data_IF_342969147540
#
_entry.id   IF_342969147540
#
_cell.length_a   1.000
_cell.length_b   1.000
_cell.length_c   1.000
_cell.angle_alpha   90.00
_cell.angle_beta   90.00
_cell.angle_gamma   90.00
#
_symmetry.space_group_name_H-M   'P 1'
#
loop_
_entity.id
_entity.type
_entity.pdbx_description
1 polymer ?
#
# COMPACT_ATOMS: atom_id res chain seq x y z
N UNK A 1 3.66 -29.80 -7.94
CA UNK A 1 4.32 -28.35 -8.65
C UNK A 1 3.30 -27.52 -8.73
N UNK A 2 3.52 -26.15 -8.32
CA UNK A 2 2.47 -25.15 -8.45
C UNK A 2 3.11 -25.06 -9.73
N UNK A 3 2.15 -24.31 -10.75
CA UNK A 3 1.89 -23.63 -11.94
C UNK A 3 2.84 -22.26 -11.77
N UNK A 4 3.64 -22.57 -13.30
CA UNK A 4 4.35 -21.05 -13.08
C UNK A 4 3.61 -19.93 -13.85
N UNK A 5 3.55 -18.74 -13.21
CA UNK A 5 2.81 -17.85 -13.42
C UNK A 5 3.69 -17.20 -14.24
N UNK A 6 2.87 -16.39 -15.85
CA UNK A 6 3.07 -16.07 -16.94
C UNK A 6 2.52 -15.12 -17.40
N UNK A 7 1.64 -15.12 -17.16
CA UNK A 7 0.81 -13.68 -17.91
C UNK A 7 -0.04 -13.32 -16.86
N UNK A 8 0.04 -11.58 -17.23
CA UNK A 8 -0.66 -11.02 -15.98
C UNK A 8 -1.15 -10.00 -16.88
N UNK A 9 -2.33 -9.56 -16.52
CA UNK A 9 -3.12 -8.43 -16.92
C UNK A 9 -3.32 -7.37 -15.64
N UNK A 10 -3.07 -5.84 -15.70
CA UNK A 10 -3.19 -5.31 -14.64
C UNK A 10 -4.71 -4.48 -15.09
N UNK A 11 -5.37 -4.16 -14.65
CA UNK A 11 -6.87 -3.56 -14.66
C UNK A 11 -6.41 -2.16 -13.93
N UNK A 12 -6.95 -1.04 -14.70
CA UNK A 12 -6.58 0.07 -14.23
C UNK A 12 -4.94 1.21 -14.56
N UNK A 13 -4.37 0.23 -15.17
CA UNK A 13 -2.82 0.68 -15.98
C UNK A 13 -2.57 2.11 -15.86
N UNK A 14 -3.54 2.89 -15.83
CA UNK A 14 -3.32 4.21 -16.09
C UNK A 14 -3.48 5.13 -14.71
N UNK A 15 -4.00 4.28 -14.02
CA UNK A 15 -4.02 5.01 -12.40
C UNK A 15 -2.40 4.85 -11.98
N UNK A 16 -2.57 5.72 -10.05
CA UNK A 16 -0.89 6.27 -9.53
C UNK A 16 -0.05 5.15 -9.52
N UNK A 17 -0.51 3.63 -8.73
CA UNK A 17 -0.17 2.57 -8.57
C UNK A 17 -0.20 1.70 -10.00
N UNK A 18 -1.40 1.60 -10.86
CA UNK A 18 -1.24 1.23 -12.28
C UNK A 18 0.06 1.53 -12.95
N UNK A 19 0.41 2.72 -12.99
CA UNK A 19 1.10 3.07 -13.84
C UNK A 19 2.50 2.78 -13.36
N UNK A 20 3.24 2.77 -12.40
CA UNK A 20 3.84 2.37 -11.55
C UNK A 20 4.23 0.52 -11.26
N UNK A 21 3.26 0.14 -11.22
CA UNK A 21 3.69 -1.20 -11.25
C UNK A 21 3.85 -2.06 -12.57
N UNK A 22 2.99 -1.20 -13.35
CA UNK A 22 3.03 -1.49 -15.02
C UNK A 22 4.80 -1.31 -15.73
N UNK A 23 4.94 0.14 -15.04
CA UNK A 23 6.55 0.33 -15.60
C UNK A 23 7.93 -0.55 -15.52
N UNK A 24 7.25 -1.51 -13.85
CA UNK A 24 8.05 -2.68 -13.48
C UNK A 24 7.58 -4.03 -14.19
N UNK A 25 6.76 -3.84 -14.83
CA UNK A 25 6.19 -4.94 -15.15
C UNK A 25 6.72 -5.00 -16.81
N UNK A 26 6.81 -3.62 -17.54
CA UNK A 26 6.94 -4.07 -19.02
C UNK A 26 8.51 -4.68 -19.34
N UNK A 27 9.23 -4.25 -18.56
CA UNK A 27 10.44 -4.83 -18.48
C UNK A 27 10.59 -6.52 -18.04
N UNK A 28 9.78 -6.68 -17.31
CA UNK A 28 10.29 -8.14 -16.94
C UNK A 28 9.93 -9.64 -17.90
N UNK A 29 10.22 -10.78 -17.55
CA UNK A 29 10.21 -11.61 -18.44
C UNK A 29 8.64 -12.22 -18.42
N UNK A 30 7.60 -12.11 -17.52
CA UNK A 30 5.91 -11.80 -18.03
C UNK A 30 5.57 -11.54 -19.63
N UNK A 31 4.42 -11.99 -19.72
CA UNK A 31 3.70 -11.56 -20.66
C UNK A 31 2.94 -10.95 -20.11
N UNK A 32 2.65 -9.33 -20.36
CA UNK A 32 1.84 -8.21 -19.96
C UNK A 32 0.41 -7.76 -20.37
N UNK A 33 -0.75 -7.59 -19.86
CA UNK A 33 -1.77 -6.87 -21.10
C UNK A 33 -1.84 -5.61 -20.01
N UNK A 34 -2.38 -4.40 -21.03
CA UNK A 34 -2.40 -3.04 -19.81
C UNK A 34 -4.33 -3.20 -20.40
N UNK A 35 -4.78 -2.92 -19.19
CA UNK A 35 -6.18 -2.44 -19.46
C UNK A 35 -6.67 -1.18 -18.76
N UNK A 36 -7.40 0.08 -19.68
CA UNK A 36 -7.66 1.47 -18.69
C UNK A 36 -8.83 1.75 -19.44
N UNK A 37 -10.20 2.06 -19.15
CA UNK A 37 -10.82 2.64 -19.54
C UNK A 37 -11.00 4.40 -19.14
N UNK A 38 -10.51 4.91 -18.60
CA UNK A 38 -10.59 6.34 -18.86
C UNK A 38 -10.01 6.99 -20.20
N UNK A 39 -10.15 7.70 -20.95
CA UNK A 39 -9.42 8.02 -22.02
C UNK A 39 -8.33 8.90 -22.19
N UNK A 40 -8.27 9.75 -20.70
CA UNK A 40 -6.73 10.28 -20.48
C UNK A 40 -5.84 9.76 -19.82
N UNK A 41 -6.26 8.37 -18.76
CA UNK A 41 -5.31 7.41 -18.56
C UNK A 41 -4.68 6.86 -19.50
N UNK A 42 -5.61 5.78 -20.41
CA UNK A 42 -5.14 5.23 -21.71
C UNK A 42 -4.41 6.32 -22.47
N UNK A 43 -4.12 7.66 -22.72
CA UNK A 43 -3.03 8.29 -23.24
C UNK A 43 -1.98 7.87 -22.26
N UNK A 44 -1.98 8.18 -21.03
CA UNK A 44 -0.61 8.30 -20.07
C UNK A 44 -0.03 6.64 -20.51
N UNK A 45 -0.92 5.60 -20.37
CA UNK A 45 -0.17 4.37 -20.48
C UNK A 45 0.20 4.00 -21.95
N UNK A 46 0.00 4.75 -23.48
CA UNK A 46 0.32 4.35 -24.31
C UNK A 46 1.80 5.96 -24.82
N UNK A 47 1.75 6.78 -24.21
CA UNK A 47 2.80 7.62 -24.11
C UNK A 47 4.16 6.68 -23.12
N UNK A 48 3.84 6.12 -22.60
CA UNK A 48 4.91 4.98 -21.99
C UNK A 48 5.38 3.62 -22.68
N UNK A 49 4.76 3.75 -24.21
CA UNK A 49 4.75 2.25 -25.03
C UNK A 49 4.37 1.57 -24.68
N UNK A 50 3.42 1.31 -24.03
CA UNK A 50 2.59 0.49 -23.57
C UNK A 50 1.48 0.24 -23.84
N UNK A 51 0.86 -1.02 -25.31
CA UNK A 51 -0.30 -0.88 -26.00
C UNK A 51 -0.84 -1.59 -25.09
N UNK A 52 -2.74 -0.96 -25.47
CA UNK A 52 -4.15 -1.07 -24.53
C UNK A 52 -4.38 -2.58 -25.14
N UNK A 53 -4.81 -3.27 -24.15
CA UNK A 53 -5.66 -4.28 -24.45
C UNK A 53 -6.88 -4.48 -23.76
N UNK A 54 -8.17 -4.66 -25.27
CA UNK A 54 -9.70 -5.11 -24.49
C UNK A 54 -9.49 -6.17 -22.92
N UNK A 55 -10.29 -5.75 -22.04
CA UNK A 55 -9.73 -6.34 -20.88
C UNK A 55 -10.92 -7.86 -20.90
N UNK A 56 -12.06 -7.88 -21.55
CA UNK A 56 -12.46 -9.02 -22.14
C UNK A 56 -11.31 -10.02 -23.04
N UNK A 57 -10.60 -9.65 -23.40
CA UNK A 57 -10.41 -10.54 -24.69
C UNK A 57 -8.96 -11.43 -23.64
N UNK A 58 -8.63 -10.66 -22.63
CA UNK A 58 -7.15 -10.79 -21.94
C UNK A 58 -7.32 -11.59 -21.07
N UNK A 59 -7.72 -10.86 -19.95
CA UNK A 59 -8.71 -11.59 -18.42
C UNK A 59 -8.37 -13.28 -18.52
N UNK A 60 -9.28 -13.82 -19.37
CA UNK A 60 -9.41 -15.59 -19.83
C UNK A 60 -7.98 -15.90 -20.07
N UNK A 61 -6.80 -15.35 -20.32
CA UNK A 61 -6.05 -15.67 -20.61
C UNK A 61 -4.71 -15.85 -19.57
N UNK A 62 -5.27 -15.18 -18.46
CA UNK A 62 -4.34 -13.90 -17.62
C UNK A 62 -3.83 -15.40 -16.54
N UNK A 63 -2.66 -15.78 -16.23
CA UNK A 63 -2.83 -16.40 -14.46
C UNK A 63 -2.75 -15.43 -13.47
N UNK A 64 -2.38 -14.18 -13.71
CA UNK A 64 -2.48 -13.12 -12.65
C UNK A 64 -3.26 -12.09 -12.94
N UNK A 65 -4.28 -11.57 -12.38
CA UNK A 65 -5.14 -10.71 -13.04
C UNK A 65 -5.07 -9.58 -11.44
N UNK A 66 -4.37 -8.06 -12.11
CA UNK A 66 -4.17 -7.55 -10.80
C UNK A 66 -5.31 -6.16 -10.97
N UNK A 67 -5.94 -5.78 -9.82
CA UNK A 67 -7.25 -4.38 -9.94
C UNK A 67 -6.40 -3.54 -8.98
N UNK A 68 -6.07 -2.58 -10.09
CA UNK A 68 -5.05 -1.16 -9.55
C UNK A 68 -6.17 -0.19 -10.01
N UNK A 69 -7.33 -0.36 -9.18
CA UNK A 69 -8.60 0.93 -9.32
C UNK A 69 -8.91 1.44 -7.96
N UNK A 70 -9.17 2.27 -7.98
CA UNK A 70 -9.53 2.69 -6.58
C UNK A 70 -10.63 2.02 -5.13
N UNK A 71 -10.25 1.49 -4.02
CA UNK A 71 -11.09 0.74 -3.32
C UNK A 71 -12.38 0.80 -3.27
N UNK A 72 -12.78 1.65 -3.76
CA UNK A 72 -14.49 2.26 -3.92
C UNK A 72 -15.37 1.22 -4.75
N UNK A 73 -14.38 1.20 -5.91
CA UNK A 73 -14.64 0.48 -6.89
C UNK A 73 -14.08 -0.94 -7.08
N UNK A 74 -13.48 -1.45 -6.48
CA UNK A 74 -12.63 -2.77 -6.08
C UNK A 74 -13.68 -4.13 -6.31
N UNK A 75 -15.01 -3.93 -5.20
CA UNK A 75 -15.98 -4.44 -5.83
C UNK A 75 -16.95 -4.67 -6.94
N UNK A 76 -16.99 -3.76 -7.57
CA UNK A 76 -17.51 -3.77 -8.56
C UNK A 76 -17.54 -3.55 -9.86
N UNK A 77 -15.56 -3.56 -9.78
CA UNK A 77 -14.78 -4.14 -10.94
C UNK A 77 -14.54 -5.93 -11.18
N UNK A 78 -13.95 -6.58 -9.80
CA UNK A 78 -14.18 -7.80 -9.26
C UNK A 78 -15.89 -8.47 -10.42
N UNK A 79 -16.61 -8.07 -9.77
CA UNK A 79 -17.87 -8.56 -10.42
C UNK A 79 -17.72 -8.82 -11.75
N UNK A 80 -17.54 -7.66 -12.56
CA UNK A 80 -16.82 -7.64 -13.96
C UNK A 80 -16.33 -8.80 -14.15
N UNK A 81 -14.53 -8.70 -13.74
CA UNK A 81 -13.33 -9.41 -14.13
C UNK A 81 -13.37 -10.96 -13.92
N UNK A 82 -13.90 -11.38 -12.58
CA UNK A 82 -14.16 -12.57 -11.92
C UNK A 82 -14.60 -12.81 -12.79
N UNK A 83 -16.14 -13.16 -13.02
CA UNK A 83 -16.37 -14.34 -14.19
C UNK A 83 -15.22 -14.77 -15.86
N UNK A 84 -14.44 -14.11 -15.98
CA UNK A 84 -13.97 -14.03 -17.53
C UNK A 84 -12.62 -14.79 -17.24
N UNK A 85 -12.28 -14.59 -15.76
CA UNK A 85 -10.54 -15.33 -15.26
C UNK A 85 -10.75 -16.56 -15.79
N UNK A 86 -9.48 -17.47 -16.16
CA UNK A 86 -9.26 -18.85 -16.48
C UNK A 86 -9.46 -19.52 -14.76
N UNK A 87 -9.92 -20.84 -14.66
CA UNK A 87 -9.91 -21.78 -13.77
C UNK A 87 -8.27 -21.54 -12.73
N UNK A 88 -7.95 -21.57 -11.97
CA UNK A 88 -6.58 -21.24 -11.31
C UNK A 88 -5.67 -20.23 -11.78
N UNK A 89 -6.34 -18.93 -11.73
CA UNK A 89 -6.21 -17.73 -11.95
C UNK A 89 -5.94 -16.62 -10.32
N UNK A 90 -5.10 -16.14 -10.12
CA UNK A 90 -4.97 -15.27 -8.75
C UNK A 90 -5.82 -13.89 -9.24
N UNK A 91 -6.46 -13.44 -8.19
CA UNK A 91 -6.70 -11.49 -8.35
C UNK A 91 -5.96 -11.51 -7.42
N UNK A 92 -5.34 -10.39 -7.87
CA UNK A 92 -4.74 -9.70 -6.98
C UNK A 92 -5.24 -7.99 -6.98
N UNK A 93 -5.47 -7.48 -5.74
CA UNK A 93 -5.70 -6.53 -5.41
C UNK A 93 -4.45 -5.82 -4.59
N UNK A 94 -4.64 -4.63 -4.42
CA UNK A 94 -3.22 -4.06 -3.63
C UNK A 94 -3.71 -3.33 -2.76
N UNK A 95 -4.72 -3.17 -1.86
CA UNK A 95 -5.42 -2.97 -0.77
C UNK A 95 -6.14 -3.65 0.21
N UNK A 96 -5.73 -4.22 1.03
CA UNK A 96 -7.15 -4.79 1.88
C UNK A 96 -8.38 -4.64 2.12
N UNK A 97 -8.66 -3.52 1.86
CA UNK A 97 -10.04 -2.67 2.60
C UNK A 97 -11.03 -3.51 1.89
N UNK A 98 -11.58 -3.67 0.77
CA UNK A 98 -12.26 -4.62 0.20
C UNK A 98 -12.62 -5.97 0.03
N UNK A 99 -11.36 -6.54 0.09
CA UNK A 99 -11.26 -7.93 1.02
C UNK A 99 -11.54 -8.37 2.12
N UNK A 100 -11.25 -7.08 3.55
CA UNK A 100 -11.75 -7.50 4.51
C UNK A 100 -13.13 -7.30 4.53
N UNK A 101 -12.90 -6.49 4.05
CA UNK A 101 -14.73 -6.22 3.77
C UNK A 101 -15.67 -6.95 2.81
N UNK A 102 -15.32 -8.26 2.52
CA UNK A 102 -16.30 -9.28 1.90
C UNK A 102 -16.31 -8.77 0.19
N UNK A 103 -16.05 -7.78 -0.14
CA UNK A 103 -16.48 -7.15 -1.02
C UNK A 103 -16.20 -7.54 -2.89
N UNK A 104 -15.49 -8.29 -2.62
CA UNK A 104 -14.86 -8.59 -3.95
C UNK A 104 -15.13 -10.33 -4.14
N UNK A 105 -15.98 -10.30 -5.32
CA UNK A 105 -16.52 -11.16 -6.27
C UNK A 105 -15.85 -12.53 -5.53
N UNK A 106 -16.94 -13.35 -5.65
CA UNK A 106 -15.97 -14.80 -5.92
C UNK A 106 -16.76 -16.12 -6.42
N UNK A 107 -15.82 -16.90 -7.32
CA UNK A 107 -16.10 -17.74 -7.79
C UNK A 107 -15.32 -18.82 -7.76
N UNK A 108 -15.96 -20.29 -7.51
CA UNK A 108 -15.07 -21.06 -7.42
C UNK A 108 -13.76 -21.38 -8.73
N UNK A 109 -12.71 -21.87 -7.92
CA UNK A 109 -11.77 -21.88 -9.10
C UNK A 109 -11.26 -20.66 -9.31
N UNK A 110 -11.17 -19.70 -8.60
CA UNK A 110 -10.21 -18.56 -8.75
C UNK A 110 -9.56 -18.51 -6.89
N UNK A 111 -8.27 -18.03 -7.44
CA UNK A 111 -7.31 -17.57 -6.45
C UNK A 111 -7.68 -16.07 -5.51
N UNK A 112 -7.51 -15.74 -4.68
CA UNK A 112 -7.84 -14.25 -4.28
C UNK A 112 -6.68 -14.19 -3.35
N UNK A 113 -5.40 -12.87 -3.45
CA UNK A 113 -4.56 -12.28 -2.85
C UNK A 113 -4.62 -10.78 -2.94
N UNK A 114 -4.00 -10.59 -1.89
CA UNK A 114 -3.36 -8.84 -1.78
C UNK A 114 -2.21 -8.73 -1.64
N UNK A 115 -2.08 -7.91 -2.06
CA UNK A 115 -0.44 -7.11 -1.95
C UNK A 115 -0.04 -6.04 -1.87
N UNK A 116 0.24 -5.77 -0.34
CA UNK A 116 0.44 -3.78 -0.34
C UNK A 116 1.88 -3.58 -0.14
N UNK A 117 2.65 -2.63 -1.11
CA UNK A 117 3.79 -2.10 -0.54
C UNK A 117 4.01 -1.43 0.95
N UNK A 118 5.00 -1.61 1.52
CA UNK A 118 5.24 -1.08 2.52
C UNK A 118 6.33 0.06 2.58
N UNK A 119 6.72 0.36 1.79
CA UNK A 119 7.37 1.52 0.91
C UNK A 119 8.68 1.48 1.96
N UNK A 120 9.89 2.20 1.25
CA UNK A 120 11.24 2.10 1.64
C UNK A 120 10.96 2.50 3.06
N UNK A 121 11.88 2.25 4.42
CA UNK A 121 11.82 2.17 5.41
C UNK A 121 12.58 3.25 5.52
N UNK A 122 12.40 4.88 6.35
CA UNK A 122 12.92 5.62 6.66
C UNK A 122 14.22 5.34 7.65
N UNK A 123 14.38 3.85 7.91
CA UNK A 123 16.05 3.71 8.16
C UNK A 123 16.73 2.90 7.66
N UNK A 124 16.18 2.71 6.09
CA UNK A 124 16.79 2.16 5.04
C UNK A 124 18.33 3.27 4.65
N UNK A 125 19.21 2.20 4.67
CA UNK A 125 20.72 3.49 4.27
C UNK A 125 20.08 3.33 2.57
N UNK A 126 20.50 4.59 2.36
CA UNK A 126 20.57 4.70 0.92
C UNK A 126 21.51 5.81 0.27
N UNK A 127 22.19 5.15 -0.76
CA UNK A 127 23.89 5.34 -1.05
C UNK A 127 23.71 6.38 -2.44
N UNK A 128 22.12 6.41 -3.50
CA UNK A 128 22.36 7.25 -4.63
C UNK A 128 21.17 8.23 -3.95
N UNK A 129 21.36 9.49 -5.26
CA UNK A 129 20.07 10.18 -5.27
C UNK A 129 19.00 9.73 -5.87
N UNK A 130 18.85 8.69 -6.93
CA UNK A 130 17.64 8.02 -7.10
C UNK A 130 16.88 7.35 -5.94
N UNK A 131 17.56 7.12 -5.17
CA UNK A 131 17.01 6.27 -3.92
C UNK A 131 17.13 7.03 -2.70
N UNK A 132 17.15 8.34 -2.35
CA UNK A 132 16.85 9.37 -1.76
C UNK A 132 15.50 10.16 -2.49
N UNK A 133 15.08 10.48 -3.53
CA UNK A 133 14.42 10.74 -4.07
C UNK A 133 13.16 9.49 -3.92
N UNK A 134 12.96 8.02 -4.00
CA UNK A 134 12.11 7.01 -4.27
C UNK A 134 11.25 6.93 -2.91
N UNK A 135 10.89 8.01 -2.35
CA UNK A 135 10.16 7.56 -0.99
C UNK A 135 9.42 6.61 -1.05
N UNK A 136 8.65 6.59 -2.03
CA UNK A 136 7.44 5.57 -2.21
C UNK A 136 7.65 3.97 -3.11
N UNK A 137 9.37 3.82 -3.14
CA UNK A 137 9.64 2.12 -3.80
C UNK A 137 9.42 2.47 -5.05
N UNK A 138 9.49 1.28 -5.39
CA UNK A 138 8.95 1.15 -6.79
C UNK A 138 10.27 1.50 -8.02
N UNK A 139 11.23 2.01 -7.85
CA UNK A 139 11.95 2.78 -8.85
C UNK A 139 13.27 2.53 -8.23
N UNK A 140 14.06 3.01 -7.12
CA UNK A 140 15.32 2.29 -6.86
C UNK A 140 15.99 2.09 -5.10
N UNK A 141 14.63 2.63 -4.67
CA UNK A 141 14.81 2.44 -3.03
C UNK A 141 14.50 0.59 -2.74
N UNK A 142 14.59 0.11 -2.24
CA UNK A 142 14.56 -1.15 -1.64
C UNK A 142 12.98 -1.00 -0.77
N UNK A 143 12.45 -1.90 -0.72
CA UNK A 143 11.46 -2.46 0.00
C UNK A 143 10.84 -3.44 0.39
N UNK A 144 10.03 -3.51 1.73
CA UNK A 144 9.19 -5.12 1.61
C UNK A 144 7.51 -4.39 1.23
N UNK A 145 7.21 -5.71 1.36
CA UNK A 145 5.63 -6.19 0.79
C UNK A 145 5.14 -7.30 1.50
N UNK A 146 3.88 -6.72 2.26
CA UNK A 146 2.96 -7.34 2.81
C UNK A 146 1.78 -8.10 2.20
N UNK A 147 1.75 -8.92 2.18
CA UNK A 147 0.72 -9.63 1.20
C UNK A 147 -0.21 -11.28 2.34
N UNK A 148 -1.56 -11.08 1.61
CA UNK A 148 -2.39 -12.18 2.16
C UNK A 148 -2.63 -13.13 0.97
N UNK A 149 -3.22 -13.80 1.62
CA UNK A 149 -3.61 -15.34 0.57
C UNK A 149 -4.23 -16.38 1.30
N UNK A 150 -4.97 -16.65 1.92
CA UNK A 150 -6.03 -17.12 2.68
C UNK A 150 -5.61 -18.63 2.26
N UNK A 151 -5.70 -19.37 1.06
CA UNK A 151 -6.16 -20.43 0.37
C UNK A 151 -4.69 -20.66 -0.51
N UNK A 152 -3.83 -19.88 -0.32
CA UNK A 152 -2.73 -20.38 -1.03
C UNK A 152 -1.51 -21.53 -0.37
N UNK A 153 -1.08 -22.19 -1.15
CA UNK A 153 0.10 -22.85 -0.49
C UNK A 153 1.26 -22.29 -0.59
N UNK A 154 2.11 -22.69 0.21
CA UNK A 154 3.69 -22.13 0.74
C UNK A 154 4.29 -21.92 -0.97
N UNK A 155 4.01 -22.99 -2.11
CA UNK A 155 4.88 -23.27 -3.45
C UNK A 155 4.21 -22.05 -4.03
N UNK A 156 2.61 -21.76 -4.07
CA UNK A 156 1.82 -20.64 -4.66
C UNK A 156 1.92 -19.81 -4.36
N UNK A 157 2.09 -19.04 -2.72
CA UNK A 157 3.16 -17.65 -1.98
C UNK A 157 4.20 -17.56 -3.07
N UNK A 158 5.23 -18.61 -2.92
CA UNK A 158 6.25 -18.09 -3.43
C UNK A 158 6.59 -18.25 -4.73
N UNK A 159 6.04 -18.38 -5.80
CA UNK A 159 5.45 -17.93 -6.84
C UNK A 159 4.77 -16.61 -7.81
N UNK A 160 4.07 -16.44 -6.22
CA UNK A 160 3.46 -15.34 -6.49
C UNK A 160 4.41 -13.87 -5.93
N UNK A 161 5.12 -14.38 -4.95
CA UNK A 161 6.54 -13.69 -4.64
C UNK A 161 7.14 -12.91 -5.47
N UNK A 162 7.39 -14.07 -6.68
CA UNK A 162 8.11 -13.59 -7.99
C UNK A 162 7.62 -12.31 -8.74
N UNK A 163 6.31 -12.30 -8.85
CA UNK A 163 5.23 -11.34 -9.33
C UNK A 163 5.27 -9.98 -8.78
N UNK A 164 5.19 -10.22 -7.41
CA UNK A 164 5.23 -9.19 -6.34
C UNK A 164 6.23 -8.51 -6.33
N UNK A 165 7.55 -9.25 -6.15
CA UNK A 165 8.78 -8.58 -6.47
C UNK A 165 9.32 -7.96 -7.70
N UNK A 166 8.44 -8.10 -8.52
CA UNK A 166 8.70 -7.50 -9.72
C UNK A 166 7.79 -6.13 -10.14
N UNK A 167 6.67 -6.33 -9.27
CA UNK A 167 5.91 -4.99 -9.74
C UNK A 167 5.93 -4.21 -8.61
N UNK A 168 6.55 -4.31 -7.69
CA UNK A 168 7.04 -3.27 -6.38
C UNK A 168 8.67 -3.17 -6.60
N UNK A 169 8.94 -3.74 -7.34
CA UNK A 169 10.81 -3.87 -7.36
C UNK A 169 11.61 -2.38 -6.93
N UNK A 170 12.41 -2.39 -6.44
CA UNK A 170 13.17 -3.15 -5.81
C UNK A 170 12.55 -4.40 -4.60
N UNK A 171 12.61 -5.05 -4.56
CA UNK A 171 11.92 -6.23 -3.02
C UNK A 171 12.67 -6.73 -2.21
N UNK A 172 13.23 -6.53 -1.19
CA UNK A 172 13.78 -7.58 -0.12
C UNK A 172 13.09 -8.56 0.04
N UNK A 173 12.14 -8.55 0.77
CA UNK A 173 11.26 -9.79 1.12
C UNK A 173 9.71 -9.46 0.92
N UNK A 174 8.77 -10.19 1.01
CA UNK A 174 7.54 -10.57 0.92
C UNK A 174 7.04 -11.23 2.67
N UNK A 175 5.93 -10.28 3.06
CA UNK A 175 5.95 -11.09 4.14
C UNK A 175 3.99 -11.58 4.14
N UNK A 176 4.53 -12.87 4.09
CA UNK A 176 2.41 -13.33 3.78
C UNK A 176 1.95 -13.07 5.82
N UNK A 177 0.77 -12.42 5.48
CA UNK A 177 0.00 -12.32 6.65
C UNK A 177 -1.29 -12.62 6.54
N UNK A 178 -2.55 -12.71 7.74
CA UNK A 178 -4.02 -12.66 6.84
C UNK A 178 -4.34 -11.49 6.49
N UNK A 179 -5.73 -11.57 5.52
CA UNK A 179 -6.43 -10.15 5.30
C UNK A 179 -6.98 -9.43 6.26
N UNK A 180 -7.10 -10.18 7.64
CA UNK A 180 -7.27 -9.88 8.72
C UNK A 180 -6.29 -8.64 9.07
N UNK A 181 -5.31 -9.40 9.11
CA UNK A 181 -3.68 -8.96 9.89
C UNK A 181 -3.42 -7.64 8.72
N UNK A 182 -3.18 -8.15 7.79
CA UNK A 182 -2.72 -6.79 6.89
C UNK A 182 -4.44 -5.61 6.82
N UNK A 183 -5.24 -6.00 7.54
CA UNK A 183 -6.17 -4.75 7.20
C UNK A 183 -6.13 -3.72 8.54
N UNK A 184 -5.27 -4.63 9.56
CA UNK A 184 -4.57 -3.64 10.59
C UNK A 184 -3.33 -3.31 10.80
N UNK A 185 -2.81 -4.04 9.82
CA UNK A 185 -1.26 -3.34 9.38
C UNK A 185 -1.35 -1.78 8.42
N UNK A 186 -2.03 -1.69 7.49
CA UNK A 186 -2.75 -0.56 6.53
C UNK A 186 -3.71 0.47 7.05
N UNK A 187 -5.09 0.05 7.08
CA UNK A 187 -6.13 1.24 7.82
C UNK A 187 -5.53 1.44 8.95
N UNK A 188 -5.20 0.90 9.93
CA UNK A 188 -5.10 0.89 10.86
C UNK A 188 -3.50 1.38 11.90
N UNK A 189 -2.50 0.78 11.43
CA UNK A 189 -1.59 1.48 11.62
C UNK A 189 -0.50 2.63 11.10
N UNK A 190 -0.83 2.36 9.66
CA UNK A 190 -0.25 3.14 8.50
C UNK A 190 -0.68 4.22 8.42
N UNK A 191 -2.26 4.20 7.92
CA UNK A 191 -3.12 5.01 7.53
C UNK A 191 -4.17 5.73 9.15
N UNK A 192 -4.57 5.55 9.86
CA UNK A 192 -5.24 5.83 10.92
C UNK A 192 -3.91 6.52 12.02
N UNK A 193 -2.83 6.02 11.87
CA UNK A 193 -1.99 6.37 13.11
C UNK A 193 -0.82 6.86 11.96
N UNK A 194 0.22 6.77 11.51
CA UNK A 194 1.59 6.87 10.57
C UNK A 194 0.74 8.25 9.84
N UNK A 195 -0.13 8.18 9.17
CA UNK A 195 -0.29 9.56 8.17
C UNK A 195 -0.95 10.44 8.82
N UNK A 196 -1.87 9.73 9.59
CA UNK A 196 -2.40 10.87 10.44
C UNK A 196 -1.10 11.84 11.42
N UNK A 197 -0.18 10.97 11.68
CA UNK A 197 0.82 11.78 13.08
C UNK A 197 1.70 12.66 11.52
N UNK A 198 1.85 11.97 10.56
CA UNK A 198 2.65 13.36 9.29
C UNK A 198 2.26 14.07 9.19
N UNK A 199 0.97 14.06 8.89
CA UNK A 199 -0.16 15.51 9.00
C UNK A 199 -0.02 16.34 10.18
N UNK A 200 -0.07 16.05 11.14
CA UNK A 200 -0.05 16.39 12.53
C UNK A 200 0.83 17.32 12.72
N UNK A 201 2.13 16.32 12.32
CA UNK A 201 3.45 17.05 12.11
C UNK A 201 3.60 18.77 11.38
N UNK A 202 2.84 18.38 9.93
CA UNK A 202 2.88 19.13 9.10
C UNK A 202 2.19 20.53 9.64
N UNK A 203 1.31 20.06 10.46
CA UNK A 203 0.03 21.13 10.99
C UNK A 203 1.01 22.33 12.24
N UNK A 204 1.63 21.37 12.79
CA UNK A 204 2.12 21.75 14.25
C UNK A 204 3.48 22.91 13.98
N UNK A 205 4.06 21.98 12.79
CA UNK A 205 4.92 23.05 12.06
C UNK A 205 4.53 24.83 11.86
N UNK A 206 3.12 24.39 10.91
CA UNK A 206 2.37 25.76 10.44
C UNK A 206 1.94 26.59 11.87
N UNK A 207 1.76 25.81 13.08
CA UNK A 207 1.07 26.84 13.34
C UNK A 207 2.27 27.12 14.53
N UNK A 208 3.24 26.93 14.54
CA UNK A 208 4.95 27.32 15.16
C UNK A 208 5.19 28.45 14.78
N UNK A 209 5.03 28.65 13.42
CA UNK A 209 5.50 29.63 12.28
C UNK A 209 4.73 30.77 12.43
N UNK A 210 3.16 30.70 12.76
CA UNK A 210 2.13 31.07 12.74
C UNK A 210 2.02 32.03 14.26
N UNK A 211 2.30 31.36 15.37
CA UNK A 211 2.24 31.77 16.80
C UNK A 211 3.46 32.43 17.23
N UNK A 212 4.11 32.22 16.83
CA UNK A 212 6.11 32.25 17.82
C UNK A 212 6.48 32.93 16.65
N UNK A 213 6.06 33.45 15.48
CA UNK A 213 7.24 35.10 14.84
C UNK A 213 8.59 34.04 14.14
N UNK A 214 8.97 32.23 14.53
CA UNK A 214 9.73 31.71 13.76
C UNK A 214 9.41 31.64 12.93
N UNK A 215 10.99 32.03 11.77
CA UNK A 215 11.44 31.99 10.27
C UNK A 215 11.17 30.44 10.37
N UNK A 216 10.13 30.31 8.80
CA UNK A 216 9.76 28.94 8.10
C UNK A 216 11.22 28.25 8.22
N UNK A 217 12.35 28.46 7.71
CA UNK A 217 13.10 27.83 7.10
C UNK A 217 13.68 26.95 8.46
N UNK A 218 13.49 28.40 9.52
CA UNK A 218 14.77 27.72 11.08
C UNK A 218 13.41 26.57 11.58
N UNK A 219 12.14 26.68 11.28
CA UNK A 219 11.19 26.06 12.11
C UNK A 219 10.95 24.48 11.04
N UNK A 220 11.26 24.26 10.33
CA UNK A 220 11.43 23.30 9.47
C UNK A 220 12.95 22.78 9.60
N UNK A 221 14.05 23.15 9.55
CA UNK A 221 15.19 22.94 9.89
C UNK A 221 15.05 22.04 11.18
N UNK A 222 14.83 22.65 12.10
CA UNK A 222 14.62 22.15 13.50
C UNK A 222 13.52 20.84 13.73
N UNK A 223 12.74 20.67 12.84
CA UNK A 223 11.38 19.82 12.81
C UNK A 223 12.07 18.65 12.55
N UNK A 224 12.70 18.73 10.97
CA UNK A 224 13.02 17.41 10.42
C UNK A 224 14.37 16.78 10.82
N UNK A 225 14.76 17.24 11.40
CA UNK A 225 16.79 16.95 12.05
C UNK A 225 15.39 16.04 13.38
N UNK A 226 14.86 16.74 14.09
CA UNK A 226 14.19 16.26 15.08
C UNK A 226 13.44 14.98 14.81
N UNK A 227 12.34 15.12 14.04
CA UNK A 227 11.84 13.40 13.32
C UNK A 227 12.85 12.54 13.37
N UNK A 228 13.81 12.63 12.56
CA UNK A 228 14.98 11.41 12.88
C UNK A 228 15.14 10.90 14.16
N UNK A 229 15.84 11.61 14.86
CA UNK A 229 16.05 11.47 16.26
C UNK A 229 15.09 10.90 17.00
N UNK A 230 13.58 11.66 17.33
CA UNK A 230 12.97 10.85 17.52
C UNK A 230 12.83 9.61 17.31
N UNK A 231 12.37 9.00 15.98
CA UNK A 231 12.24 7.98 15.55
C UNK A 231 13.69 6.86 15.89
N UNK A 232 14.72 7.62 15.40
CA UNK A 232 16.21 6.77 16.33
C UNK A 232 15.64 6.40 17.69
N UNK A 233 15.48 7.67 18.52
CA UNK A 233 15.63 6.60 20.08
C UNK A 233 14.32 6.23 20.18
N UNK A 234 13.34 6.43 19.58
CA UNK A 234 12.09 5.29 19.92
C UNK A 234 12.50 3.93 19.48
N UNK A 235 12.25 3.77 18.34
CA UNK A 235 12.40 2.46 17.85
C UNK A 235 13.95 1.93 17.36
N UNK A 236 14.91 2.53 17.42
CA UNK A 236 16.34 2.10 18.06
C UNK A 236 16.95 1.67 19.40
N UNK A 237 16.64 2.56 19.83
CA UNK A 237 17.17 3.20 21.49
C UNK A 237 18.99 3.27 21.18
N UNK A 238 19.15 4.09 20.36
CA UNK A 238 20.60 4.71 19.82
C UNK A 238 20.73 5.70 20.92
N UNK A 239 20.16 6.04 21.80
CA UNK A 239 20.35 7.16 23.00
C UNK A 239 18.78 7.40 23.73
N UNK A 240 18.90 7.82 25.36
CA UNK A 240 17.92 7.85 25.66
C UNK A 240 17.37 9.59 25.28
N UNK A 241 15.90 9.81 25.51
CA UNK A 241 15.51 11.16 25.46
C UNK A 241 16.11 11.71 26.88
N UNK A 242 16.40 13.10 27.10
CA UNK A 242 16.75 13.35 28.20
C UNK A 242 15.35 13.88 28.86
N UNK A 243 15.78 13.86 30.56
CA UNK A 243 14.32 13.93 31.84
C UNK A 243 13.69 14.84 31.18
N UNK A 244 14.13 16.29 30.59
CA UNK A 244 13.27 17.68 30.47
C UNK A 244 12.59 17.03 28.50
N UNK A 245 13.28 16.28 28.26
CA UNK A 245 12.78 15.98 26.89
C UNK A 245 11.25 14.86 27.35
N UNK A 246 11.63 13.76 28.16
CA UNK A 246 10.65 12.83 29.02
C UNK A 246 9.11 13.37 29.88
N UNK A 247 9.33 14.70 30.57
CA UNK A 247 8.24 15.61 30.78
C UNK A 247 7.60 16.42 29.62
N UNK A 248 8.05 17.00 28.52
CA UNK A 248 7.60 17.46 27.74
C UNK A 248 6.62 16.51 26.71
N UNK A 249 6.84 15.13 26.82
CA UNK A 249 6.45 14.47 25.98
C UNK A 249 5.09 13.90 26.62
N UNK A 250 5.21 13.69 28.43
CA UNK A 250 4.10 13.18 29.29
C UNK A 250 2.83 14.78 28.99
N UNK A 251 3.46 15.77 28.92
CA UNK A 251 2.59 17.18 28.79
C UNK A 251 1.99 16.91 27.28
N UNK A 252 2.58 16.75 26.18
CA UNK A 252 1.75 16.47 25.10
C UNK A 252 1.10 14.80 24.81
N UNK A 253 1.32 14.19 25.76
CA UNK A 253 0.22 12.80 25.33
C UNK A 253 -1.07 13.09 26.27
N UNK A 254 -0.68 14.13 27.12
CA UNK A 254 -2.24 14.39 28.39
C UNK A 254 -3.00 15.85 27.41
N UNK A 255 -2.36 16.62 26.37
CA UNK A 255 -3.04 17.70 25.64
C UNK A 255 -3.23 16.85 24.06
N UNK A 256 -2.62 15.72 23.89
CA UNK A 256 -3.01 15.88 22.43
C UNK A 256 -3.43 14.25 22.15
N UNK A 257 -3.02 13.52 23.12
CA UNK A 257 -3.56 11.82 22.83
C UNK A 257 -4.73 11.99 23.39
N UNK A 258 -5.96 10.83 23.11
CA UNK A 258 -7.49 11.04 23.91
C UNK A 258 -6.68 9.45 24.89
N UNK A 259 -7.24 9.59 26.11
CA UNK A 259 -6.78 8.60 26.90
C UNK A 259 -7.07 7.03 26.58
N UNK A 260 -8.55 6.91 25.40
CA UNK A 260 -9.03 5.72 24.86
C UNK A 260 -8.18 5.50 23.39
N UNK A 261 -7.60 6.37 23.16
CA UNK A 261 -7.12 5.84 21.35
C UNK A 261 -6.56 4.93 21.16
N UNK A 262 -6.32 3.72 21.56
CA UNK A 262 -6.06 2.34 22.08
C UNK A 262 -7.51 1.48 21.28
N UNK A 263 -8.47 1.76 21.66
CA UNK A 263 -9.57 1.42 20.90
C UNK A 263 -9.36 1.37 19.58
N UNK A 264 -8.65 1.80 18.55
CA UNK A 264 -8.38 1.72 17.37
C UNK A 264 -7.87 0.84 16.84
N UNK A 265 -7.68 0.15 17.63
CA UNK A 265 -7.18 -1.35 17.57
C UNK A 265 -8.16 -2.80 17.44
N UNK A 266 -9.19 -2.06 18.38
CA UNK A 266 -10.57 -3.26 18.34
C UNK A 266 -11.12 -3.22 16.89
N UNK A 267 -12.10 -4.51 16.99
CA UNK A 267 -12.01 -4.98 15.46
C UNK A 267 -13.59 -3.79 15.05
N UNK A 268 -14.34 -3.28 16.31
CA UNK A 268 -15.23 -2.90 15.64
C UNK A 268 -14.82 -1.45 15.07
N UNK A 269 -13.87 -0.76 15.65
CA UNK A 269 -13.33 0.32 14.93
C UNK A 269 -12.48 0.15 13.73
N UNK A 270 -11.85 -0.75 13.54
CA UNK A 270 -11.40 -1.14 12.17
C UNK A 270 -12.35 -1.43 11.08
N UNK A 271 -13.73 -1.95 11.53
CA UNK A 271 -15.04 -2.39 10.54
C UNK A 271 -14.81 -0.33 10.76
N UNK A 272 -15.66 0.11 11.44
CA UNK A 272 -15.86 1.36 11.15
C UNK A 272 -14.75 2.45 10.43
N UNK A 273 -13.43 2.35 10.18
CA UNK A 273 -12.43 3.05 9.55
C UNK A 273 -12.90 2.37 8.23
N UNK A 274 -12.48 1.16 7.77
CA UNK A 274 -13.09 0.57 6.62
C UNK A 274 -14.19 1.04 6.17
N UNK A 275 -15.45 1.21 6.72
CA UNK A 275 -16.69 1.18 5.99
C UNK A 275 -16.43 2.70 5.52
N UNK A 276 -15.89 3.99 6.13
CA UNK A 276 -15.57 4.99 5.73
C UNK A 276 -14.86 5.08 4.36
N UNK A 277 -13.71 4.22 4.19
CA UNK A 277 -12.72 4.54 3.51
C UNK A 277 -13.69 3.79 1.75
N UNK A 278 -14.57 2.35 2.23
CA UNK A 278 -15.40 2.43 0.96
C UNK A 278 -16.31 3.16 0.62
N UNK A 279 -16.56 4.03 1.92
CA UNK A 279 -18.06 4.67 1.69
C UNK A 279 -19.16 3.89 1.24
N UNK A 280 -19.10 2.50 2.48
CA UNK A 280 -20.44 1.90 2.57
C UNK A 280 -20.91 2.22 4.23
N UNK A 281 -22.28 1.52 4.52
CA UNK A 281 -22.45 1.78 5.75
C UNK A 281 -22.06 1.01 7.05
N UNK A 282 -21.76 0.00 6.66
CA UNK A 282 -21.01 -1.19 7.63
C UNK A 282 -20.50 -2.20 6.74
N UNK A 283 -19.60 -2.81 7.72
CA UNK A 283 -19.10 -4.20 7.12
C UNK A 283 -20.27 -4.89 7.03
N UNK A 284 -20.48 -6.10 6.31
CA UNK A 284 -21.44 -7.28 6.42
C UNK A 284 -20.20 -8.37 6.82
N UNK A 285 -20.72 -9.06 7.50
CA UNK A 285 -20.09 -10.85 8.04
C UNK A 285 -20.80 -11.60 8.06
#
# INVERSE_FOLDING_TARGET
MSKALKTITVIGAGGKMGMRISANLQHSAYQVFYCENSPQAQQQVTAQGRELSDAASVVPLSDVVILAVPDIVLGKVSQSVVPQMQSGAVLLTLDPAAAYANLIAQRDGIEYAVAHPCHPSVFLARYTKEEHADAFGGVAAVQHVAAAWESGSAEQKAELSKVISVMYGPVDQVHWVTVTQLAYLEPTLVETVSCMVGAFMKEALDETVKHSGVPEEAAKAMLYGHIQIALAVAFRATNPFSDACMIAMEYGREKIIKPDWKQIFDQQELDKVIARMLKIDAIQR
#
